data_IF_760258006846
#
_entry.id   IF_760258006846
#
_cell.length_a   1.000
_cell.length_b   1.000
_cell.length_c   1.000
_cell.angle_alpha   90.00
_cell.angle_beta   90.00
_cell.angle_gamma   90.00
#
_symmetry.space_group_name_H-M   'P 1'
#
loop_
_entity.id
_entity.type
_entity.pdbx_description
1 polymer ?
#
# COMPACT_ATOMS: atom_id res chain seq x y z
N UNK A 1 -26.09 39.65 -49.38
CA UNK A 1 -27.60 38.94 -49.53
C UNK A 1 -27.25 37.50 -48.79
N UNK A 2 -27.90 37.25 -47.68
CA UNK A 2 -28.55 36.43 -47.19
C UNK A 2 -27.60 34.86 -46.68
N UNK A 3 -27.36 34.23 -45.81
CA UNK A 3 -27.32 34.44 -44.31
C UNK A 3 -26.45 32.92 -44.16
N UNK A 4 -25.97 32.80 -42.69
CA UNK A 4 -25.47 32.39 -41.79
C UNK A 4 -24.84 30.98 -41.97
N UNK A 5 -24.10 30.39 -41.46
CA UNK A 5 -23.60 30.58 -40.23
C UNK A 5 -22.42 31.01 -39.77
N UNK A 6 -21.29 31.25 -38.94
CA UNK A 6 -21.69 31.43 -37.61
C UNK A 6 -20.48 31.47 -36.70
N UNK A 7 -19.02 31.74 -36.77
CA UNK A 7 -18.70 32.96 -35.72
C UNK A 7 -19.06 32.72 -34.22
N UNK A 8 -17.62 32.30 -33.47
CA UNK A 8 -16.63 33.34 -32.72
C UNK A 8 -17.55 33.51 -31.70
N UNK A 9 -16.56 33.15 -30.38
CA UNK A 9 -15.61 34.14 -29.64
C UNK A 9 -14.73 32.82 -28.37
N UNK A 10 -13.93 33.80 -28.02
CA UNK A 10 -13.47 32.93 -27.10
C UNK A 10 -13.65 32.98 -25.40
N UNK A 11 -13.51 31.93 -24.72
CA UNK A 11 -12.95 32.39 -23.82
C UNK A 11 -11.36 31.45 -22.98
N UNK A 12 -10.57 31.75 -23.14
CA UNK A 12 -9.44 31.52 -22.69
C UNK A 12 -9.46 32.13 -20.99
N UNK A 13 -9.34 30.66 -20.56
CA UNK A 13 -8.72 31.13 -18.82
C UNK A 13 -7.71 29.80 -18.35
N UNK A 14 -6.53 29.73 -18.41
CA UNK A 14 -5.87 28.84 -17.26
C UNK A 14 -5.32 27.88 -18.13
N UNK A 15 -4.36 28.18 -19.00
CA UNK A 15 -2.82 27.23 -19.16
C UNK A 15 -2.08 27.24 -17.65
N UNK A 16 -2.61 26.32 -17.16
CA UNK A 16 -1.35 25.88 -15.99
C UNK A 16 -0.22 26.02 -16.20
N UNK A 17 0.97 26.49 -15.69
CA UNK A 17 1.91 26.56 -16.51
C UNK A 17 2.47 24.75 -16.37
N UNK A 18 3.26 24.56 -17.65
CA UNK A 18 4.38 23.08 -18.02
C UNK A 18 5.45 22.91 -16.67
N UNK A 19 4.60 23.13 -14.99
CA UNK A 19 5.70 22.92 -13.86
C UNK A 19 5.01 21.14 -13.42
N UNK A 20 3.86 20.80 -14.20
CA UNK A 20 3.01 19.16 -14.18
C UNK A 20 3.76 18.40 -14.42
N UNK A 21 4.88 18.31 -16.03
CA UNK A 21 4.68 17.12 -16.74
C UNK A 21 6.60 16.97 -16.50
N UNK A 22 6.92 17.79 -15.37
CA UNK A 22 8.39 17.56 -15.00
C UNK A 22 8.80 16.81 -13.76
N UNK A 23 7.09 16.26 -13.52
CA UNK A 23 7.50 15.75 -11.87
C UNK A 23 7.81 14.19 -11.81
N UNK A 24 7.78 13.51 -12.91
CA UNK A 24 7.80 12.06 -12.62
C UNK A 24 8.87 11.69 -13.46
N UNK A 25 9.71 12.54 -13.81
CA UNK A 25 11.27 12.30 -15.08
C UNK A 25 12.22 11.61 -14.21
N UNK A 26 12.42 12.76 -12.57
CA UNK A 26 13.94 12.57 -12.15
C UNK A 26 13.47 11.87 -10.83
N UNK A 27 13.99 10.63 -10.37
CA UNK A 27 13.70 10.25 -9.09
C UNK A 27 14.65 9.61 -8.46
N UNK A 28 15.03 9.58 -7.59
CA UNK A 28 16.07 8.80 -6.34
C UNK A 28 15.83 7.48 -6.09
N UNK A 29 16.25 6.30 -6.66
CA UNK A 29 16.12 5.31 -5.80
C UNK A 29 16.96 5.01 -4.43
N UNK A 30 17.14 4.15 -3.59
CA UNK A 30 17.41 4.01 -2.13
C UNK A 30 17.66 2.82 -1.98
N UNK A 31 18.56 2.16 -1.79
CA UNK A 31 19.10 0.99 -1.46
C UNK A 31 19.61 0.74 -0.05
N UNK A 32 18.36 0.82 1.10
CA UNK A 32 19.31 1.07 2.51
C UNK A 32 20.10 -0.49 2.42
N UNK A 33 20.86 0.00 3.59
CA UNK A 33 21.20 -1.15 4.31
C UNK A 33 20.62 -1.20 5.33
N UNK A 34 19.79 -2.99 5.06
CA UNK A 34 19.48 -3.56 6.06
C UNK A 34 19.91 -3.76 7.76
N UNK A 35 19.40 -3.68 8.78
CA UNK A 35 19.85 -3.65 10.38
C UNK A 35 20.43 -5.00 10.17
N UNK A 36 19.26 -5.85 10.24
CA UNK A 36 19.83 -7.34 10.54
C UNK A 36 19.61 -8.41 8.61
N UNK A 37 20.46 -9.11 8.47
CA UNK A 37 20.90 -10.12 7.06
C UNK A 37 21.44 -11.03 7.74
N UNK A 38 21.44 -12.16 6.57
CA UNK A 38 22.37 -13.36 6.43
C UNK A 38 23.63 -13.03 7.31
N UNK A 39 24.37 -13.76 7.79
CA UNK A 39 25.80 -13.27 8.21
C UNK A 39 26.89 -13.57 6.96
N UNK A 40 26.08 -14.72 6.31
CA UNK A 40 27.51 -14.76 4.77
C UNK A 40 26.49 -14.36 3.45
N UNK A 41 27.06 -14.16 2.85
CA UNK A 41 26.51 -13.80 1.18
C UNK A 41 25.72 -14.61 0.86
N UNK A 42 25.68 -16.11 1.12
CA UNK A 42 24.75 -17.29 0.56
C UNK A 42 24.13 -17.08 1.08
N UNK A 43 23.93 -16.86 2.79
CA UNK A 43 22.46 -16.71 3.61
C UNK A 43 21.72 -15.56 2.64
N UNK A 44 22.26 -14.51 2.64
CA UNK A 44 21.56 -13.04 2.15
C UNK A 44 21.13 -14.28 0.74
N UNK A 45 21.58 -14.21 -0.26
CA UNK A 45 21.35 -14.92 -1.71
C UNK A 45 20.07 -16.08 -1.39
N UNK A 46 20.16 -16.78 -0.56
CA UNK A 46 19.21 -17.84 -0.19
C UNK A 46 18.27 -17.17 0.21
N UNK A 47 18.02 -16.38 1.30
CA UNK A 47 16.42 -15.20 1.89
C UNK A 47 16.58 -14.11 0.52
N UNK A 48 17.04 -14.10 -0.66
CA UNK A 48 16.97 -12.81 -1.40
C UNK A 48 16.59 -11.52 -1.07
N UNK A 49 17.77 -11.49 -0.17
CA UNK A 49 17.87 -10.04 0.85
C UNK A 49 19.60 -9.79 0.87
N UNK A 50 19.89 -9.03 -0.11
CA UNK A 50 21.16 -8.49 -0.26
C UNK A 50 21.34 -7.23 0.58
N UNK A 51 23.02 -6.70 0.81
CA UNK A 51 23.27 -5.54 1.69
C UNK A 51 23.79 -4.90 0.50
N UNK A 52 23.95 -3.56 0.07
CA UNK A 52 24.76 -2.63 -0.42
C UNK A 52 26.32 -3.36 -0.85
N UNK A 53 26.95 -3.47 0.47
CA UNK A 53 27.83 -4.21 0.43
C UNK A 53 28.73 -5.50 -0.17
N UNK A 54 27.71 -6.27 -0.72
CA UNK A 54 27.30 -6.97 -1.70
C UNK A 54 27.61 -6.67 -3.30
N UNK A 55 27.44 -5.77 -3.89
CA UNK A 55 27.71 -5.42 -5.30
C UNK A 55 28.64 -3.82 -4.95
N UNK A 56 29.13 -3.85 -5.82
CA UNK A 56 29.75 -2.70 -6.71
C UNK A 56 28.88 -1.79 -7.39
N UNK A 57 29.45 -0.43 -7.29
CA UNK A 57 28.80 0.65 -7.88
C UNK A 57 28.48 -0.14 -9.62
N UNK A 58 29.12 -0.73 -10.00
CA UNK A 58 29.42 -0.73 -11.36
C UNK A 58 28.09 -2.02 -11.76
N UNK A 59 28.08 -2.81 -10.70
CA UNK A 59 26.89 -3.87 -11.08
C UNK A 59 25.94 -3.86 -10.54
N UNK A 60 25.66 -2.58 -10.05
CA UNK A 60 24.37 -2.07 -9.34
C UNK A 60 23.60 -1.04 -10.62
N UNK A 61 24.56 -0.42 -11.39
CA UNK A 61 24.55 0.46 -12.32
C UNK A 61 24.01 -0.17 -13.59
N UNK A 62 24.43 -1.26 -14.12
CA UNK A 62 24.55 -2.56 -14.86
C UNK A 62 22.74 -3.23 -14.63
N UNK A 63 22.95 -3.86 -13.52
CA UNK A 63 21.36 -4.32 -13.35
C UNK A 63 20.58 -3.34 -13.16
N UNK A 64 20.89 -2.29 -12.80
CA UNK A 64 19.44 -1.31 -12.76
C UNK A 64 19.33 -0.77 -14.29
N UNK A 65 19.99 -0.50 -14.92
CA UNK A 65 20.01 -0.37 -16.49
C UNK A 65 19.36 -1.88 -17.34
N UNK A 66 19.63 -3.14 -17.35
CA UNK A 66 19.24 -4.31 -17.23
C UNK A 66 17.60 -4.15 -17.13
N UNK A 67 17.44 -3.79 -15.60
CA UNK A 67 16.05 -3.80 -15.30
C UNK A 67 15.00 -2.68 -15.76
N UNK A 68 15.69 -1.84 -16.68
CA UNK A 68 15.05 -0.46 -17.72
C UNK A 68 15.01 -0.75 -18.46
N UNK A 69 15.64 -1.51 -19.37
CA UNK A 69 15.99 -2.67 -20.26
C UNK A 69 14.72 -3.25 -20.67
N UNK A 70 14.87 -3.92 -19.61
CA UNK A 70 13.70 -5.30 -19.84
C UNK A 70 12.07 -4.63 -19.40
N UNK A 71 11.76 -3.44 -19.23
CA UNK A 71 10.99 -2.21 -18.92
C UNK A 71 10.66 -1.63 -20.10
N UNK A 72 11.79 -1.68 -21.26
CA UNK A 72 11.62 -0.41 -22.28
C UNK A 72 11.72 1.12 -21.97
N UNK A 73 12.47 1.00 -21.17
CA UNK A 73 13.00 2.19 -20.37
C UNK A 73 14.08 2.78 -20.50
N UNK A 74 14.80 2.22 -20.71
CA UNK A 74 16.44 2.38 -21.04
C UNK A 74 16.59 3.56 -22.10
N UNK A 75 15.99 3.36 -22.94
CA UNK A 75 16.31 4.97 -24.31
C UNK A 75 15.39 5.98 -23.56
N UNK A 76 14.64 6.29 -22.63
CA UNK A 76 14.09 7.13 -22.11
C UNK A 76 15.45 7.47 -21.12
N UNK A 77 16.16 6.61 -20.38
CA UNK A 77 17.16 7.49 -19.27
C UNK A 77 18.53 8.56 -19.67
N UNK A 78 18.28 9.48 -19.76
CA UNK A 78 18.59 10.95 -19.61
C UNK A 78 20.42 10.73 -18.91
N UNK A 79 20.62 10.77 -18.01
CA UNK A 79 21.41 10.95 -17.02
C UNK A 79 21.10 10.10 -15.84
N UNK A 80 22.12 9.41 -15.10
CA UNK A 80 22.00 8.44 -13.80
C UNK A 80 23.17 8.61 -13.48
N UNK A 81 23.41 8.80 -11.97
CA UNK A 81 24.15 9.18 -10.53
C UNK A 81 23.81 7.85 -9.42
N UNK A 82 25.18 7.00 -9.55
CA UNK A 82 25.36 6.39 -8.40
C UNK A 82 26.47 6.46 -7.22
N UNK A 83 25.42 6.78 -5.93
CA UNK A 83 26.42 7.46 -4.84
C UNK A 83 26.43 6.67 -3.62
N UNK A 84 27.42 6.52 -2.59
CA UNK A 84 27.50 5.96 -1.76
C UNK A 84 27.06 7.07 -0.34
N UNK A 85 26.53 6.64 0.44
CA UNK A 85 26.00 7.29 1.87
C UNK A 85 26.17 6.53 2.87
N UNK A 86 27.28 7.04 3.57
CA UNK A 86 27.52 6.29 5.33
C UNK A 86 26.25 6.25 6.01
N UNK A 87 25.78 4.91 6.18
CA UNK A 87 24.73 4.68 7.21
C UNK A 87 25.08 4.96 8.73
N UNK A 88 24.01 5.65 9.50
CA UNK A 88 24.16 5.65 10.66
C UNK A 88 24.35 4.21 11.93
N UNK A 89 24.56 3.48 11.40
CA UNK A 89 25.27 2.09 11.69
C UNK A 89 27.04 2.09 11.72
N UNK A 90 27.27 1.68 12.33
CA UNK A 90 28.87 0.89 12.16
C UNK A 90 28.93 -0.56 11.82
N UNK A 91 29.84 -0.66 10.87
CA UNK A 91 29.78 -2.32 10.87
C UNK A 91 30.27 -2.98 12.49
N UNK A 92 29.61 -4.47 12.44
CA UNK A 92 30.05 -4.55 13.92
C UNK A 92 31.66 -5.23 13.83
N UNK A 93 32.49 -4.31 14.66
CA UNK A 93 34.04 -5.23 14.85
C UNK A 93 34.74 -3.48 14.04
N UNK A 94 34.13 -2.85 13.44
CA UNK A 94 34.82 -2.37 12.76
C UNK A 94 34.93 -0.28 13.02
N UNK A 95 35.97 0.05 12.19
CA UNK A 95 35.81 1.65 12.78
C UNK A 95 35.52 2.35 10.92
N UNK A 96 34.08 1.63 10.30
CA UNK A 96 33.87 1.83 9.19
C UNK A 96 31.74 1.46 9.46
N UNK A 97 31.55 3.08 8.86
CA UNK A 97 30.07 2.46 8.47
C UNK A 97 29.27 1.91 7.75
N UNK A 98 28.63 1.25 7.87
CA UNK A 98 27.65 0.49 6.92
C UNK A 98 27.30 1.52 5.79
N UNK A 99 27.06 1.23 4.55
CA UNK A 99 26.68 2.02 3.14
C UNK A 99 25.37 1.96 2.35
N UNK A 100 24.41 3.14 2.42
CA UNK A 100 23.38 3.18 1.28
C UNK A 100 23.68 3.25 0.30
N UNK A 101 23.13 2.70 -0.90
CA UNK A 101 22.97 3.62 -2.08
C UNK A 101 21.99 4.47 -2.55
N UNK A 102 22.67 5.14 -2.91
CA UNK A 102 21.10 6.11 -3.72
C UNK A 102 21.85 6.42 -5.12
N UNK A 103 20.88 5.73 -6.24
CA UNK A 103 20.90 5.76 -7.59
C UNK A 103 20.05 7.15 -7.98
N UNK A 104 20.71 8.39 -8.52
CA UNK A 104 19.65 9.27 -9.23
C UNK A 104 19.58 9.46 -10.45
N UNK A 105 18.41 9.50 -10.98
CA UNK A 105 17.78 9.38 -12.67
C UNK A 105 17.51 10.46 -13.00
N UNK A 106 17.15 11.00 -14.25
CA UNK A 106 17.02 12.09 -15.01
C UNK A 106 16.14 10.94 -16.61
N UNK A 107 15.09 10.83 -16.59
CA UNK A 107 14.13 10.40 -17.39
C UNK A 107 14.21 11.72 -18.92
N UNK A 108 13.85 10.92 -19.73
CA UNK A 108 13.51 11.92 -20.96
C UNK A 108 11.79 12.30 -20.65
N UNK A 109 10.72 11.49 -19.92
CA UNK A 109 9.30 11.59 -19.40
C UNK A 109 9.15 10.78 -18.13
N UNK A 110 8.01 10.87 -17.21
CA UNK A 110 7.89 10.22 -16.05
C UNK A 110 7.53 8.91 -16.67
N UNK A 111 7.58 8.13 -15.89
CA UNK A 111 7.77 6.33 -15.63
C UNK A 111 6.67 6.06 -14.78
N UNK A 112 6.65 4.77 -14.70
CA UNK A 112 6.27 3.45 -13.64
C UNK A 112 7.31 2.97 -13.21
N UNK A 113 7.61 3.82 -11.80
CA UNK A 113 8.22 2.59 -10.88
C UNK A 113 8.23 1.45 -10.11
N UNK A 114 7.46 1.29 -9.64
CA UNK A 114 6.86 -0.17 -8.96
C UNK A 114 7.53 -1.39 -9.76
N UNK A 115 7.15 -1.45 -10.89
CA UNK A 115 7.61 -2.24 -11.56
C UNK A 115 9.04 -3.11 -11.63
N UNK A 116 9.78 -1.52 -11.37
CA UNK A 116 11.43 -1.28 -11.44
C UNK A 116 12.00 -1.81 -9.98
N UNK A 117 10.92 -1.33 -8.99
CA UNK A 117 11.13 -1.97 -7.56
C UNK A 117 11.19 -3.70 -7.68
N UNK A 118 9.89 -4.14 -7.75
CA UNK A 118 9.31 -5.44 -8.33
C UNK A 118 11.07 -6.07 -8.54
N UNK A 119 11.04 -5.77 -9.63
CA UNK A 119 12.50 -6.43 -10.59
C UNK A 119 13.82 -6.49 -9.35
N UNK A 120 14.03 -5.43 -9.33
CA UNK A 120 15.19 -5.11 -8.66
C UNK A 120 14.95 -5.60 -7.07
N UNK A 121 13.94 -5.84 -6.47
CA UNK A 121 14.08 -6.66 -5.49
C UNK A 121 13.90 -8.56 -5.34
N UNK A 122 13.62 -8.60 -6.40
CA UNK A 122 13.74 -10.27 -7.06
C UNK A 122 15.00 -10.70 -6.96
N UNK A 123 16.26 -9.62 -7.25
CA UNK A 123 17.34 -9.97 -7.53
C UNK A 123 18.23 -9.34 -6.10
N UNK A 124 17.68 -9.01 -4.94
CA UNK A 124 18.05 -9.16 -3.33
C UNK A 124 18.39 -7.53 -3.74
N UNK A 125 17.90 -6.44 -4.32
CA UNK A 125 18.05 -5.16 -4.41
C UNK A 125 16.98 -4.46 -4.03
N UNK A 126 16.71 -4.66 -2.35
CA UNK A 126 15.61 -4.18 -1.74
C UNK A 126 15.38 -2.71 -1.53
N UNK A 127 14.78 -1.94 -2.16
CA UNK A 127 14.56 -0.28 -1.92
C UNK A 127 13.59 0.45 -2.00
N UNK A 128 13.71 1.86 -2.04
CA UNK A 128 12.39 2.93 -2.76
C UNK A 128 12.59 3.74 -3.37
N UNK A 129 11.80 3.97 -3.89
CA UNK A 129 11.64 5.58 -5.03
C UNK A 129 11.10 6.45 -4.16
N UNK A 130 12.03 7.73 -4.13
CA UNK A 130 11.57 9.01 -3.83
C UNK A 130 11.50 9.91 -5.21
N UNK A 131 10.73 11.25 -4.78
CA UNK A 131 10.11 11.87 -6.20
C UNK A 131 9.82 13.42 -5.52
N UNK A 132 11.01 14.04 -4.40
CA UNK A 132 10.80 15.37 -4.28
C UNK A 132 10.37 16.18 -5.43
N UNK A 133 9.92 17.16 -5.21
CA UNK A 133 9.23 18.72 -6.21
C UNK A 133 10.57 19.47 -6.47
N UNK A 134 11.68 18.45 -6.30
CA UNK A 134 12.51 19.73 -6.34
C UNK A 134 13.45 19.67 -7.79
N UNK A 135 13.24 18.71 -8.27
CA UNK A 135 14.06 18.45 -9.73
C UNK A 135 15.31 17.67 -9.55
N UNK A 136 15.92 17.81 -10.80
CA UNK A 136 17.33 17.16 -11.31
C UNK A 136 18.52 17.67 -10.60
N UNK A 137 18.89 19.27 -10.03
CA UNK A 137 20.19 19.88 -9.69
C UNK A 137 19.80 19.54 -8.22
N UNK A 138 18.58 19.14 -7.48
CA UNK A 138 18.39 19.09 -5.96
C UNK A 138 18.95 18.09 -5.78
N UNK A 139 18.62 16.63 -6.49
CA UNK A 139 19.34 15.30 -5.55
C UNK A 139 20.39 15.39 -6.43
N UNK A 140 21.80 15.94 -7.18
CA UNK A 140 22.75 16.43 -7.39
C UNK A 140 23.51 16.60 -6.52
N UNK A 141 22.99 17.77 -6.07
CA UNK A 141 23.21 18.44 -4.88
C UNK A 141 23.65 17.82 -3.77
N UNK A 142 22.28 16.83 -3.14
CA UNK A 142 21.79 15.73 -2.21
C UNK A 142 23.43 14.96 -2.24
N UNK A 143 23.37 14.17 -3.64
CA UNK A 143 24.58 13.37 -3.21
C UNK A 143 25.93 13.89 -3.60
N UNK A 144 26.33 14.97 -4.26
CA UNK A 144 27.59 15.30 -4.79
C UNK A 144 28.26 16.81 -3.90
N UNK A 145 26.83 17.38 -2.97
CA UNK A 145 27.78 18.58 -2.70
C UNK A 145 27.36 18.15 -0.61
N UNK A 146 27.72 19.21 0.00
CA UNK A 146 28.01 19.09 1.26
C UNK A 146 26.97 19.53 2.16
N UNK A 147 26.14 19.66 3.04
CA UNK A 147 25.01 20.13 3.65
C UNK A 147 24.81 20.69 5.25
N UNK A 148 24.08 21.09 5.76
CA UNK A 148 23.92 20.61 7.41
C UNK A 148 23.67 19.48 7.86
N UNK A 149 23.76 18.33 6.97
CA UNK A 149 22.94 17.33 7.70
C UNK A 149 24.25 16.13 7.23
N UNK A 150 24.80 16.72 5.95
CA UNK A 150 25.94 15.35 5.07
C UNK A 150 27.32 16.41 4.88
N UNK A 151 28.47 15.97 5.73
CA UNK A 151 29.37 16.56 5.93
C UNK A 151 30.54 15.87 4.96
N UNK A 152 30.88 16.72 4.00
CA UNK A 152 32.34 16.70 3.33
C UNK A 152 32.67 15.31 3.09
N UNK A 153 33.39 14.69 4.29
CA UNK A 153 33.90 13.53 4.87
C UNK A 153 32.47 12.45 4.56
N UNK A 154 31.40 12.97 4.44
CA UNK A 154 30.13 11.47 4.15
C UNK A 154 29.87 11.18 2.94
N UNK A 155 30.57 12.16 1.65
CA UNK A 155 29.88 12.19 0.89
C UNK A 155 30.98 11.32 -0.12
N UNK A 156 30.60 10.60 -1.26
CA UNK A 156 30.79 9.65 -2.07
C UNK A 156 32.04 10.10 -2.50
N UNK A 157 33.63 9.58 -2.80
CA UNK A 157 34.59 10.05 -2.97
C UNK A 157 34.69 9.87 -4.45
N UNK A 158 33.72 9.26 -5.15
CA UNK A 158 34.32 8.54 -6.43
C UNK A 158 32.54 7.94 -6.98
N UNK A 159 31.64 8.56 -7.09
CA UNK A 159 30.49 8.41 -7.60
C UNK A 159 30.44 7.81 -9.04
N UNK A 160 29.63 7.23 -9.43
CA UNK A 160 29.27 6.10 -10.88
C UNK A 160 28.54 7.26 -11.54
N UNK A 161 28.99 7.56 -13.11
CA UNK A 161 27.93 8.82 -13.78
C UNK A 161 27.97 7.94 -14.85
N UNK A 162 26.53 7.79 -15.63
CA UNK A 162 26.09 7.28 -16.69
C UNK A 162 25.18 8.79 -17.25
N UNK A 163 25.22 8.20 -18.82
CA UNK A 163 26.62 7.97 -19.57
C UNK A 163 27.53 8.51 -19.37
N UNK A 164 28.45 7.53 -19.77
CA UNK A 164 29.91 8.00 -19.61
C UNK A 164 30.42 9.86 -19.92
N UNK A 165 29.71 10.25 -20.67
CA UNK A 165 29.51 11.95 -21.19
C UNK A 165 28.86 12.65 -20.27
N UNK A 166 27.91 12.16 -19.52
CA UNK A 166 27.93 12.89 -18.24
C UNK A 166 28.27 13.02 -16.77
N UNK A 167 29.31 13.51 -16.94
CA UNK A 167 30.48 13.76 -15.70
C UNK A 167 30.27 14.50 -14.32
N UNK A 168 31.01 14.33 -13.43
CA UNK A 168 30.87 15.23 -12.30
C UNK A 168 31.13 16.51 -12.48
N UNK A 169 31.85 16.51 -13.11
CA UNK A 169 31.59 18.40 -13.75
C UNK A 169 30.42 19.12 -13.88
N UNK A 170 30.05 18.02 -15.07
CA UNK A 170 28.85 18.57 -15.83
C UNK A 170 27.94 18.40 -14.61
N UNK A 171 27.83 17.65 -13.60
CA UNK A 171 26.91 17.79 -12.49
C UNK A 171 27.12 19.09 -11.91
N UNK A 172 27.75 18.72 -11.45
CA UNK A 172 28.27 20.34 -11.30
C UNK A 172 27.70 21.59 -11.91
N UNK A 173 28.01 21.56 -12.89
CA UNK A 173 27.65 22.93 -13.63
C UNK A 173 26.00 22.88 -13.74
N UNK A 174 25.48 21.70 -13.73
CA UNK A 174 23.89 21.71 -13.89
C UNK A 174 23.35 21.98 -12.09
N UNK A 175 24.23 21.76 -11.14
CA UNK A 175 23.39 22.35 -10.04
C UNK A 175 23.76 24.17 -9.68
N UNK A 176 25.03 25.17 -10.50
CA UNK A 176 25.06 25.62 -10.64
C UNK A 176 24.24 26.64 -11.51
N UNK A 177 23.43 26.42 -12.15
CA UNK A 177 22.83 27.21 -13.45
C UNK A 177 21.25 27.07 -12.29
N UNK A 178 20.93 26.45 -11.32
CA UNK A 178 19.90 26.86 -10.50
C UNK A 178 19.90 27.98 -9.79
N UNK A 179 19.23 28.66 -9.21
CA UNK A 179 19.26 29.66 -8.48
C UNK A 179 19.21 28.61 -6.85
N UNK A 180 20.37 29.33 -5.85
CA UNK A 180 20.67 29.07 -4.96
C UNK A 180 19.62 28.80 -4.00
N UNK A 181 18.58 29.85 -3.75
CA UNK A 181 17.36 30.40 -3.60
C UNK A 181 16.59 28.62 -3.71
N UNK A 182 16.28 28.36 -4.83
CA UNK A 182 15.65 27.54 -5.30
C UNK A 182 16.31 25.70 -4.79
N UNK A 183 17.40 25.75 -4.14
CA UNK A 183 18.46 24.87 -4.06
C UNK A 183 18.00 24.79 -2.30
N UNK A 184 18.38 25.57 -2.02
CA UNK A 184 18.28 25.51 -0.43
C UNK A 184 17.76 26.98 0.17
N UNK A 185 16.39 26.82 0.99
CA UNK A 185 15.89 27.22 1.67
C UNK A 185 16.99 28.40 2.51
N UNK A 186 17.96 27.96 2.80
CA UNK A 186 19.14 28.86 3.92
C UNK A 186 20.46 28.82 3.31
N UNK A 187 21.06 28.72 2.96
CA UNK A 187 22.50 28.34 2.08
C UNK A 187 23.67 29.28 2.76
N UNK A 188 22.72 30.91 3.32
CA UNK A 188 23.86 31.56 4.35
C UNK A 188 23.99 30.92 5.72
N UNK A 189 22.83 30.38 6.22
CA UNK A 189 22.59 29.62 7.59
C UNK A 189 23.40 28.60 7.87
N UNK A 190 23.43 27.79 6.16
CA UNK A 190 24.25 26.27 6.34
C UNK A 190 25.29 26.69 6.55
N UNK A 191 25.73 27.50 5.86
CA UNK A 191 27.23 28.23 5.89
C UNK A 191 28.08 28.62 7.62
N UNK A 192 27.04 29.20 8.00
CA UNK A 192 27.46 29.62 9.09
C UNK A 192 27.18 28.32 10.37
N UNK A 193 26.23 27.53 9.58
CA UNK A 193 25.95 26.45 10.73
C UNK A 193 27.41 25.34 10.70
N UNK A 194 27.80 25.09 9.85
CA UNK A 194 29.23 24.31 9.19
C UNK A 194 30.03 25.18 10.21
N UNK A 195 30.43 26.33 9.58
CA UNK A 195 31.15 27.13 10.86
C UNK A 195 31.19 26.89 12.44
N UNK A 196 29.88 26.39 12.76
CA UNK A 196 29.58 26.61 14.11
C UNK A 196 29.76 24.88 14.59
N UNK A 197 29.84 24.10 13.41
CA UNK A 197 29.64 22.85 14.02
C UNK A 197 30.97 22.10 14.07
N UNK A 198 31.70 23.08 13.40
CA UNK A 198 33.61 23.47 14.04
C UNK A 198 34.09 23.67 14.97
N UNK A 199 32.96 24.82 15.96
CA UNK A 199 33.25 24.90 17.19
C UNK A 199 32.71 23.86 18.30
N UNK A 200 33.22 22.69 18.19
CA UNK A 200 33.47 22.29 19.67
C UNK A 200 32.04 22.28 20.43
N UNK A 201 31.00 22.11 20.08
CA UNK A 201 29.46 22.11 20.66
C UNK A 201 29.08 21.03 20.96
N UNK A 202 28.91 19.97 22.22
CA UNK A 202 28.55 18.57 22.26
C UNK A 202 26.94 18.55 21.08
N UNK A 203 27.11 17.81 20.41
CA UNK A 203 26.26 17.16 19.67
C UNK A 203 24.50 17.54 20.31
N UNK A 204 23.46 17.97 19.55
CA UNK A 204 22.29 18.24 20.16
C UNK A 204 21.77 17.01 19.83
N UNK A 205 21.49 16.64 21.26
CA UNK A 205 20.67 14.97 21.00
C UNK A 205 19.63 15.62 20.30
N UNK A 206 19.75 13.95 19.41
CA UNK A 206 18.63 13.97 18.23
C UNK A 206 17.23 13.79 18.42
N UNK A 207 16.00 14.54 18.20
CA UNK A 207 14.93 14.52 19.02
C UNK A 207 13.65 13.26 17.89
N UNK A 208 13.81 13.04 16.88
CA UNK A 208 13.26 12.17 16.40
C UNK A 208 14.01 11.21 14.93
N UNK A 209 13.09 10.08 14.55
CA UNK A 209 13.78 9.26 13.46
C UNK A 209 13.64 9.67 11.97
N UNK A 210 14.81 9.16 11.37
CA UNK A 210 14.37 9.25 9.87
C UNK A 210 13.23 7.93 9.45
N UNK A 211 12.64 8.08 7.82
CA UNK A 211 11.47 7.74 7.62
C UNK A 211 12.40 5.69 7.59
N UNK A 212 13.63 6.10 7.63
CA UNK A 212 14.84 4.71 7.26
C UNK A 212 15.22 4.21 7.99
N UNK A 213 15.61 4.87 9.34
CA UNK A 213 15.02 4.28 10.57
C UNK A 213 13.94 3.91 11.14
N UNK A 214 13.03 4.75 10.94
CA UNK A 214 11.95 3.61 11.11
C UNK A 214 11.23 2.53 10.93
N UNK A 215 11.66 2.88 9.63
CA UNK A 215 11.54 0.94 8.51
C UNK A 215 12.65 -0.07 9.01
N UNK A 216 13.60 0.68 9.53
CA UNK A 216 14.08 -0.70 9.86
C UNK A 216 13.85 -1.47 11.72
N UNK A 217 13.40 0.20 12.46
CA UNK A 217 12.82 -0.86 13.65
C UNK A 217 11.32 -2.00 13.71
N UNK A 218 10.77 -1.01 12.22
CA UNK A 218 9.20 -1.83 12.08
C UNK A 218 10.03 -3.62 11.61
N UNK A 219 11.03 -3.43 10.66
CA UNK A 219 11.30 -4.82 10.46
C UNK A 219 11.59 -5.95 11.28
N UNK A 220 12.82 -5.50 12.07
CA UNK A 220 13.46 -5.79 12.77
C UNK A 220 12.74 -6.32 14.50
N UNK A 221 11.63 -5.96 14.19
CA UNK A 221 10.59 -6.57 15.31
C UNK A 221 9.62 -6.55 15.08
N UNK A 222 9.42 -7.26 13.68
CA UNK A 222 8.58 -8.08 12.69
C UNK A 222 7.14 -7.25 13.28
N UNK A 223 6.77 -6.07 13.47
CA UNK A 223 5.65 -4.89 13.58
C UNK A 223 4.62 -5.44 12.26
N UNK A 224 3.53 -5.84 12.40
CA UNK A 224 2.75 -6.16 11.08
C UNK A 224 1.23 -5.11 11.13
N UNK A 225 1.43 -4.83 12.48
CA UNK A 225 0.13 -3.36 12.11
C UNK A 225 0.75 -2.24 13.43
N UNK A 226 -0.24 -1.60 13.97
CA UNK A 226 -0.29 0.17 14.49
C UNK A 226 0.07 -0.53 16.04
N UNK A 227 -0.42 -1.28 16.33
CA UNK A 227 -0.17 -1.97 18.16
C UNK A 227 1.04 -2.70 17.97
N UNK A 228 1.76 -3.59 17.31
CA UNK A 228 2.70 -3.67 17.56
C UNK A 228 3.80 -2.62 17.32
N UNK A 229 3.47 -1.92 16.49
CA UNK A 229 4.62 -0.41 16.20
C UNK A 229 4.76 0.51 17.82
N UNK A 230 3.17 0.83 18.45
CA UNK A 230 2.85 1.32 19.51
C UNK A 230 3.62 0.43 20.99
N UNK A 231 3.61 -0.49 20.79
CA UNK A 231 4.17 -1.56 21.65
C UNK A 231 5.61 -1.67 21.70
N UNK A 232 6.02 -1.37 20.68
CA UNK A 232 7.58 -1.83 20.42
C UNK A 232 7.89 -0.17 21.20
N UNK A 233 7.39 1.31 20.48
CA UNK A 233 7.21 2.31 20.97
C UNK A 233 8.16 2.73 22.19
N UNK A 234 6.29 2.04 23.14
CA UNK A 234 6.69 1.96 24.54
C UNK A 234 7.92 1.63 25.34
N UNK A 235 8.34 0.32 25.11
CA UNK A 235 9.19 -0.61 25.28
C UNK A 235 10.97 0.26 25.03
N UNK A 236 10.93 0.89 23.71
CA UNK A 236 11.83 2.07 23.98
C UNK A 236 12.01 2.83 24.82
N UNK A 237 10.90 3.36 24.42
CA UNK A 237 10.95 4.60 25.22
C UNK A 237 10.88 4.44 26.88
N UNK A 238 10.56 3.11 27.55
CA UNK A 238 10.82 2.84 28.84
C UNK A 238 12.28 2.27 29.05
N UNK A 239 13.11 2.02 28.11
CA UNK A 239 14.28 2.10 27.97
C UNK A 239 15.43 2.92 27.95
N UNK A 240 14.79 4.30 27.86
CA UNK A 240 15.31 5.36 27.30
C UNK A 240 15.55 5.94 26.23
N UNK A 241 14.92 5.57 25.43
CA UNK A 241 15.01 5.54 23.48
C UNK A 241 13.64 5.91 23.21
N UNK A 242 13.84 7.06 23.10
CA UNK A 242 12.43 8.43 23.00
C UNK A 242 12.31 8.37 21.57
N UNK A 243 13.24 8.54 20.56
CA UNK A 243 13.19 8.95 19.43
C UNK A 243 12.05 7.85 18.66
N UNK A 244 11.48 6.50 18.52
CA UNK A 244 10.70 6.45 17.90
C UNK A 244 9.19 6.57 18.46
N UNK A 245 9.20 7.08 19.37
CA UNK A 245 7.94 7.77 20.73
C UNK A 245 7.77 8.86 19.70
N UNK A 246 8.59 9.91 19.70
CA UNK A 246 8.67 11.26 19.41
C UNK A 246 8.38 11.23 17.83
N UNK A 247 8.65 9.67 16.93
CA UNK A 247 8.49 9.67 15.42
C UNK A 247 7.20 9.58 15.28
N UNK A 248 6.70 9.30 15.99
CA UNK A 248 5.06 8.77 15.78
C UNK A 248 4.27 9.59 16.23
N UNK A 249 3.95 10.67 17.12
CA UNK A 249 3.31 11.26 18.14
C UNK A 249 2.42 12.43 17.24
N UNK A 250 2.95 12.74 15.88
CA UNK A 250 2.78 13.62 14.87
C UNK A 250 2.39 13.09 13.50
N UNK A 251 2.02 11.63 13.34
CA UNK A 251 1.87 10.40 11.98
C UNK A 251 0.58 9.78 12.28
N UNK A 252 0.25 9.53 11.10
CA UNK A 252 -0.47 8.59 10.99
C UNK A 252 0.61 7.41 11.00
N UNK A 253 0.13 6.52 12.29
CA UNK A 253 0.94 5.20 12.03
C UNK A 253 0.74 4.43 10.74
N UNK A 254 -0.08 3.89 10.75
CA UNK A 254 -1.26 3.05 9.69
C UNK A 254 0.13 3.44 8.48
N UNK A 255 -0.78 4.56 7.94
CA UNK A 255 -0.06 5.36 6.78
C UNK A 255 1.48 5.03 6.49
N UNK A 256 2.38 5.37 7.10
CA UNK A 256 3.60 5.46 7.63
C UNK A 256 4.02 3.95 7.85
N UNK A 257 3.57 2.75 8.27
CA UNK A 257 3.73 1.41 8.73
C UNK A 257 3.80 0.78 7.28
N UNK A 258 2.64 0.96 6.88
CA UNK A 258 2.31 0.69 5.28
C UNK A 258 2.82 1.23 3.75
N UNK A 259 3.73 2.14 4.91
CA UNK A 259 5.03 2.91 3.51
C UNK A 259 6.45 2.03 3.57
N UNK A 260 6.76 1.70 5.15
CA UNK A 260 7.45 0.63 5.46
C UNK A 260 7.41 -0.44 4.70
N UNK A 261 6.07 -1.41 5.12
CA UNK A 261 6.13 -3.02 5.41
C UNK A 261 5.94 -2.84 3.72
N UNK A 262 5.40 -1.92 2.78
CA UNK A 262 5.43 -2.42 1.14
C UNK A 262 6.62 -2.19 0.31
N UNK A 263 7.54 -1.73 1.35
CA UNK A 263 8.82 -1.55 0.93
C UNK A 263 10.18 -2.49 1.05
N UNK A 264 9.44 -3.05 2.40
CA UNK A 264 10.21 -4.88 2.35
C UNK A 264 9.69 -6.23 2.40
N UNK A 265 8.52 -6.09 2.74
CA UNK A 265 7.97 -6.85 2.60
C UNK A 265 6.15 -6.73 1.81
N UNK A 266 6.81 -6.89 0.26
CA UNK A 266 5.68 -6.85 -0.66
C UNK A 266 4.78 -8.17 -0.50
N UNK A 267 4.81 -9.20 -0.03
CA UNK A 267 4.18 -9.86 0.52
C UNK A 267 3.15 -9.70 2.12
N UNK A 268 3.42 -8.57 2.17
CA UNK A 268 2.65 -8.95 3.29
C UNK A 268 1.93 -7.28 3.95
N UNK A 269 0.68 -6.85 3.38
CA UNK A 269 -0.31 -6.02 3.94
C UNK A 269 -1.46 -6.05 3.37
N UNK A 270 -2.40 -5.26 4.11
CA UNK A 270 -2.80 -5.15 5.00
C UNK A 270 -3.63 -6.01 5.74
N UNK A 271 -3.25 -6.15 7.16
CA UNK A 271 -3.88 -7.61 8.01
C UNK A 271 -5.65 -7.09 8.24
N UNK A 272 -6.03 -5.42 7.83
CA UNK A 272 -7.15 -5.12 8.19
C UNK A 272 -8.40 -5.98 7.59
N UNK A 273 -7.86 -5.98 5.94
CA UNK A 273 -8.92 -6.78 4.65
C UNK A 273 -8.93 -8.46 5.36
N UNK A 274 -8.13 -8.53 5.57
CA UNK A 274 -7.85 -10.26 5.52
C UNK A 274 -8.67 -10.33 7.18
N UNK A 275 -9.97 -10.97 7.06
CA UNK A 275 -10.80 -11.36 7.93
C UNK A 275 -10.87 -12.70 8.72
N UNK A 276 -10.21 -12.81 9.72
CA UNK A 276 -9.79 -14.60 10.22
C UNK A 276 -11.16 -15.19 10.92
N UNK A 277 -11.92 -14.19 11.34
CA UNK A 277 -13.00 -14.29 12.06
C UNK A 277 -14.36 -14.19 11.18
N UNK A 278 -15.72 -14.74 11.82
CA UNK A 278 -16.59 -14.07 11.30
C UNK A 278 -17.72 -13.93 12.35
N UNK A 279 -18.18 -12.88 12.85
CA UNK A 279 -19.47 -12.40 13.73
C UNK A 279 -20.59 -13.06 13.84
N UNK A 280 -20.90 -14.16 12.86
CA UNK A 280 -21.97 -15.16 12.84
C UNK A 280 -21.71 -16.09 12.01
N UNK A 281 -21.87 -17.25 12.66
CA UNK A 281 -21.16 -18.62 11.72
C UNK A 281 -22.30 -18.75 10.86
N UNK A 282 -22.33 -19.61 9.78
CA UNK A 282 -23.01 -19.88 8.44
C UNK A 282 -24.29 -21.00 9.01
N UNK A 283 -24.33 -21.25 10.65
CA UNK A 283 -25.75 -21.85 11.33
C UNK A 283 -26.81 -20.67 11.68
N UNK A 284 -26.15 -19.51 11.59
CA UNK A 284 -27.08 -18.42 12.11
C UNK A 284 -27.66 -18.06 11.04
N UNK A 285 -27.62 -18.44 9.86
CA UNK A 285 -28.61 -18.62 8.43
C UNK A 285 -29.44 -18.98 8.06
N UNK A 286 -30.63 -19.04 7.35
CA UNK A 286 -31.54 -19.47 6.39
C UNK A 286 -30.90 -19.45 5.21
N UNK A 287 -30.13 -20.52 4.85
CA UNK A 287 -29.13 -20.65 3.43
C UNK A 287 -29.69 -20.89 2.41
N UNK A 288 -29.92 -19.97 0.93
CA UNK A 288 -30.68 -20.20 0.14
C UNK A 288 -30.42 -21.28 -0.60
N UNK A 289 -31.67 -21.99 -1.17
CA UNK A 289 -30.96 -22.83 -2.34
C UNK A 289 -29.74 -22.97 -3.19
N UNK A 290 -30.23 -21.79 -3.99
CA UNK A 290 -28.89 -21.47 -4.84
C UNK A 290 -27.19 -21.20 -4.36
N UNK A 291 -27.56 -20.40 -2.86
CA UNK A 291 -26.53 -20.67 -2.26
C UNK A 291 -25.84 -22.07 -1.85
N UNK A 292 -26.56 -22.78 -1.33
CA UNK A 292 -26.10 -24.33 -0.85
C UNK A 292 -25.57 -25.28 -2.04
N UNK A 293 -26.57 -25.04 -3.73
CA UNK A 293 -25.64 -25.59 -4.76
C UNK A 293 -24.55 -25.24 -5.47
N UNK A 294 -24.75 -23.37 -4.83
CA UNK A 294 -23.36 -23.23 -5.06
C UNK A 294 -21.83 -23.23 -4.55
N UNK A 295 -22.11 -23.82 -3.14
CA UNK A 295 -21.36 -24.21 -1.99
C UNK A 295 -21.05 -25.40 -2.24
N UNK A 296 -21.35 -26.52 -2.80
CA UNK A 296 -21.72 -27.75 -3.10
C UNK A 296 -21.40 -28.30 -4.08
N UNK A 297 -21.43 -27.41 -5.28
CA UNK A 297 -20.97 -27.72 -6.35
C UNK A 297 -20.31 -26.79 -7.65
N UNK A 298 -20.47 -25.81 -7.16
CA UNK A 298 -20.58 -24.32 -7.87
C UNK A 298 -19.06 -23.55 -7.57
N UNK A 299 -18.74 -23.86 -6.24
CA UNK A 299 -17.70 -22.90 -5.82
C UNK A 299 -15.87 -22.92 -6.01
N UNK A 300 -16.02 -23.79 -6.93
CA UNK A 300 -14.74 -24.38 -7.66
C UNK A 300 -14.31 -23.46 -8.98
N UNK A 301 -16.07 -23.34 -9.93
CA UNK A 301 -16.14 -23.00 -11.26
C UNK A 301 -17.16 -21.74 -11.42
N UNK A 302 -17.54 -21.06 -10.41
CA UNK A 302 -18.40 -19.87 -10.73
C UNK A 302 -18.47 -18.97 -9.26
N UNK A 303 -18.10 -17.64 -9.67
CA UNK A 303 -18.32 -16.76 -8.68
C UNK A 303 -19.99 -16.83 -8.67
N UNK A 304 -19.53 -16.08 -6.84
CA UNK A 304 -21.14 -15.88 -6.20
C UNK A 304 -21.67 -14.68 -6.36
N UNK A 305 -23.15 -14.27 -7.03
CA UNK A 305 -23.56 -12.90 -6.58
C UNK A 305 -25.33 -13.15 -5.95
N UNK A 306 -24.80 -12.32 -4.46
CA UNK A 306 -25.83 -12.76 -3.76
C UNK A 306 -26.83 -11.18 -4.27
N UNK A 307 -28.07 -11.09 -4.43
CA UNK A 307 -28.82 -9.89 -4.74
C UNK A 307 -29.90 -9.74 -3.80
N UNK A 308 -30.36 -8.38 -3.53
CA UNK A 308 -31.54 -8.53 -3.11
C UNK A 308 -31.69 -6.79 -2.30
N UNK A 309 -32.46 -6.22 -0.90
CA UNK A 309 -32.44 -5.24 -0.61
C UNK A 309 -32.06 -5.00 0.30
N UNK A 310 -31.21 -3.76 0.76
CA UNK A 310 -30.67 -3.66 2.24
C UNK A 310 -31.13 -4.02 3.23
N UNK A 311 -30.25 -4.80 3.94
CA UNK A 311 -31.04 -5.21 5.60
C UNK A 311 -31.57 -6.53 5.23
N UNK A 312 -31.08 -7.14 4.48
CA UNK A 312 -31.68 -8.78 4.32
C UNK A 312 -30.58 -9.56 5.27
N UNK A 313 -29.53 -9.40 5.72
CA UNK A 313 -28.35 -10.06 5.85
C UNK A 313 -27.42 -11.04 4.98
N UNK A 314 -27.51 -10.30 3.69
CA UNK A 314 -26.45 -10.84 2.45
C UNK A 314 -25.35 -11.06 2.96
N UNK A 315 -24.84 -9.34 3.54
CA UNK A 315 -23.27 -9.29 3.55
C UNK A 315 -22.55 -10.63 4.93
N UNK A 316 -23.38 -10.59 6.06
CA UNK A 316 -23.12 -11.33 6.58
C UNK A 316 -23.24 -12.59 6.39
N UNK A 317 -24.38 -13.06 5.64
CA UNK A 317 -24.18 -14.35 4.88
C UNK A 317 -23.24 -14.85 4.10
N UNK A 318 -22.82 -13.47 2.97
CA UNK A 318 -21.45 -13.52 2.06
C UNK A 318 -20.48 -14.06 3.04
N UNK A 319 -19.82 -13.31 4.18
CA UNK A 319 -18.68 -13.85 4.86
C UNK A 319 -19.20 -15.22 5.58
N UNK A 320 -20.26 -15.16 6.31
CA UNK A 320 -19.78 -16.72 6.85
C UNK A 320 -19.89 -18.03 5.95
N UNK A 321 -20.31 -17.73 4.43
CA UNK A 321 -20.09 -18.60 3.44
C UNK A 321 -18.72 -19.06 2.72
N UNK A 322 -17.97 -17.76 3.09
CA UNK A 322 -16.78 -17.60 2.56
C UNK A 322 -15.75 -18.29 3.54
N UNK A 323 -16.19 -17.89 4.86
CA UNK A 323 -15.20 -18.39 6.00
C UNK A 323 -15.64 -19.65 5.93
N UNK A 324 -16.56 -20.68 6.01
CA UNK A 324 -16.52 -21.92 5.97
C UNK A 324 -15.97 -22.75 5.02
N UNK A 325 -16.04 -21.78 3.89
CA UNK A 325 -14.97 -22.56 2.42
C UNK A 325 -13.67 -22.09 2.76
N UNK A 326 -13.47 -21.00 2.83
CA UNK A 326 -11.82 -20.91 2.77
C UNK A 326 -11.11 -20.52 4.60
N UNK A 327 -11.94 -20.19 5.08
CA UNK A 327 -11.41 -19.94 6.17
C UNK A 327 -10.97 -18.28 6.34
N UNK A 328 -9.73 -18.19 6.23
CA UNK A 328 -9.13 -16.50 5.90
C UNK A 328 -9.96 -15.92 4.43
N UNK A 329 -10.29 -14.74 4.47
CA UNK A 329 -10.95 -14.23 3.17
C UNK A 329 -10.71 -12.63 3.65
N UNK A 330 -10.69 -12.29 2.08
CA UNK A 330 -10.53 -10.87 2.17
C UNK A 330 -12.16 -10.25 1.71
N UNK A 331 -12.49 -8.68 2.86
CA UNK A 331 -13.55 -7.67 3.05
C UNK A 331 -13.29 -6.66 2.33
N UNK A 332 -13.86 -6.16 1.17
CA UNK A 332 -13.58 -5.30 0.32
C UNK A 332 -15.28 -3.89 0.13
N UNK A 333 -14.98 -3.58 0.49
CA UNK A 333 -16.06 -2.21 0.08
C UNK A 333 -16.09 -1.58 -1.19
N UNK A 334 -15.11 -1.80 -1.87
CA UNK A 334 -14.49 -0.92 -3.46
C UNK A 334 -13.86 -2.05 -3.98
N UNK A 335 -13.87 -2.15 -5.77
CA UNK A 335 -13.01 -3.36 -6.48
C UNK A 335 -11.53 -2.40 -6.14
N UNK A 336 -10.90 -1.37 -6.39
CA UNK A 336 -10.13 -0.66 -6.17
C UNK A 336 -9.28 -0.79 -4.94
N UNK A 337 -10.08 -1.58 -4.05
CA UNK A 337 -9.08 -1.75 -3.23
C UNK A 337 -8.27 -3.48 -3.57
N UNK A 338 -8.81 -3.97 -4.15
CA UNK A 338 -8.12 -5.26 -4.41
C UNK A 338 -6.60 -5.27 -4.90
N UNK A 339 -6.70 -4.38 -5.62
CA UNK A 339 -4.57 -3.57 -5.90
C UNK A 339 -3.83 -3.84 -4.63
N UNK A 340 -4.45 -3.30 -3.64
CA UNK A 340 -3.48 -3.49 -2.20
C UNK A 340 -3.60 -5.35 -1.42
N UNK A 341 -4.34 -6.04 -2.17
CA UNK A 341 -4.54 -7.44 -1.59
C UNK A 341 -3.10 -7.99 -2.12
N UNK A 342 -2.32 -8.88 -1.41
CA UNK A 342 -1.84 -10.09 -1.64
C UNK A 342 -2.21 -11.64 -1.14
N UNK A 343 -2.62 -12.30 -2.12
CA UNK A 343 -2.78 -13.77 -1.66
C UNK A 343 -1.92 -14.49 -1.74
N UNK A 344 -2.15 -15.40 -0.79
CA UNK A 344 -0.93 -15.84 -0.29
C UNK A 344 -1.48 -17.51 -0.59
N UNK A 345 -2.29 -17.89 -1.21
CA UNK A 345 -3.56 -18.96 -1.89
C UNK A 345 -4.21 -19.34 -0.66
N UNK A 346 -5.62 -20.26 -1.04
CA UNK A 346 -7.00 -20.32 -0.48
C UNK A 346 -7.31 -19.15 0.52
N UNK A 347 -7.02 -18.14 0.34
CA UNK A 347 -7.95 -17.05 0.86
C UNK A 347 -9.29 -16.98 0.01
N UNK A 348 -10.59 -16.90 0.32
CA UNK A 348 -11.15 -15.69 -0.16
C UNK A 348 -11.67 -14.65 -0.48
N UNK A 349 -12.62 -14.15 -1.50
CA UNK A 349 -12.75 -12.32 -1.95
C UNK A 349 -14.15 -11.82 -1.53
N UNK A 350 -14.92 -11.30 -0.79
CA UNK A 350 -16.56 -10.93 -0.31
C UNK A 350 -15.82 -9.57 -0.46
N UNK A 351 -17.04 -9.46 -2.18
CA UNK A 351 -17.21 -7.92 -2.32
C UNK A 351 -18.37 -7.16 -1.94
N UNK A 352 -18.44 -6.14 -1.26
CA UNK A 352 -19.80 -5.10 -0.48
C UNK A 352 -19.76 -4.38 -1.63
N UNK A 353 -21.39 -4.73 -1.77
CA UNK A 353 -22.38 -3.22 -2.48
C UNK A 353 -21.79 -3.19 -3.61
N UNK A 354 -21.31 -4.00 -4.64
CA UNK A 354 -20.69 -3.69 -6.11
C UNK A 354 -22.32 -3.28 -7.21
N UNK A 355 -21.28 -2.77 -8.11
CA UNK A 355 -21.92 -2.67 -9.20
C UNK A 355 -21.25 -2.67 -10.60
N UNK A 356 -21.04 -3.43 -11.88
CA UNK A 356 -20.58 -3.54 -12.78
C UNK A 356 -21.02 -2.78 -13.72
N UNK A 357 -21.65 -1.72 -14.14
CA UNK A 357 -22.41 -0.92 -14.70
C UNK A 357 -21.25 -0.16 -15.78
N UNK A 358 -20.43 -0.13 -14.98
CA UNK A 358 -19.61 1.17 -15.44
C UNK A 358 -18.22 0.51 -15.80
N UNK A 359 -17.97 -0.81 -16.20
CA UNK A 359 -16.87 -1.53 -16.13
C UNK A 359 -16.76 -1.85 -17.59
N UNK A 360 -15.87 -2.17 -18.41
CA UNK A 360 -15.97 -3.13 -19.85
C UNK A 360 -16.30 -4.26 -19.31
N UNK A 361 -16.83 -4.62 -20.04
CA UNK A 361 -17.51 -6.31 -20.46
C UNK A 361 -16.43 -7.50 -20.48
N UNK A 362 -14.81 -7.05 -20.63
CA UNK A 362 -13.91 -7.95 -20.36
C UNK A 362 -13.47 -7.89 -19.32
N UNK A 363 -13.64 -6.84 -18.44
CA UNK A 363 -13.02 -6.99 -16.73
C UNK A 363 -14.14 -7.11 -16.07
N UNK A 364 -15.35 -7.56 -16.40
CA UNK A 364 -16.47 -7.52 -16.16
C UNK A 364 -16.53 -9.47 -15.85
N UNK A 365 -15.98 -9.96 -17.20
CA UNK A 365 -15.61 -11.93 -17.33
C UNK A 365 -14.31 -11.89 -16.97
N UNK A 366 -13.26 -10.87 -16.39
CA UNK A 366 -12.05 -10.97 -15.74
C UNK A 366 -12.33 -11.23 -13.98
N UNK A 367 -13.54 -10.04 -13.29
CA UNK A 367 -13.23 -10.33 -11.90
C UNK A 367 -14.84 -11.63 -11.72
N UNK A 368 -15.44 -12.42 -12.60
CA UNK A 368 -15.87 -13.41 -12.63
C UNK A 368 -14.99 -14.78 -12.69
N UNK A 369 -14.17 -14.98 -13.89
CA UNK A 369 -13.49 -16.00 -14.36
C UNK A 369 -12.39 -16.11 -12.76
N UNK A 370 -13.03 -17.44 -11.82
CA UNK A 370 -12.40 -17.95 -10.97
C UNK A 370 -11.14 -19.09 -11.50
N UNK A 371 -11.15 -19.45 -12.75
CA UNK A 371 -10.80 -20.77 -13.34
C UNK A 371 -9.02 -20.29 -13.43
N UNK A 372 -8.79 -19.39 -14.33
CA UNK A 372 -7.57 -18.51 -14.45
C UNK A 372 -7.27 -17.61 -13.34
N UNK A 373 -5.53 -17.41 -13.20
CA UNK A 373 -5.51 -15.88 -12.97
C UNK A 373 -5.78 -15.07 -13.54
N UNK A 374 -6.07 -13.95 -12.86
CA UNK A 374 -6.51 -12.73 -14.02
C UNK A 374 -5.95 -11.84 -13.28
N UNK A 375 -5.49 -10.46 -14.40
CA UNK A 375 -5.34 -9.25 -14.15
C UNK A 375 -6.92 -8.89 -13.78
N UNK A 376 -7.61 -7.69 -13.08
CA UNK A 376 -8.76 -6.58 -13.33
C UNK A 376 -8.17 -5.33 -13.09
N UNK A 377 -9.19 -4.93 -13.80
CA UNK A 377 -8.69 -3.75 -14.08
C UNK A 377 -9.09 -3.07 -12.49
N UNK A 378 -8.31 -2.35 -12.16
CA UNK A 378 -8.33 -1.21 -10.97
C UNK A 378 -8.35 0.24 -11.64
N UNK A 379 -8.45 1.57 -10.73
CA UNK A 379 -7.69 2.64 -11.04
C UNK A 379 -6.52 2.56 -10.92
N UNK A 380 -5.77 3.10 -12.13
CA UNK A 380 -4.01 3.53 -12.43
C UNK A 380 -2.89 2.22 -12.10
N UNK A 381 -3.56 1.15 -11.92
CA UNK A 381 -2.95 0.29 -11.43
C UNK A 381 -4.32 -1.63 -11.37
N UNK A 382 -3.68 -2.57 -12.14
CA UNK A 382 -4.19 -3.74 -12.32
C UNK A 382 -4.43 -4.58 -10.73
N UNK A 383 -5.45 -5.13 -10.30
CA UNK A 383 -5.37 -6.10 -9.25
C UNK A 383 -4.86 -7.27 -10.18
N UNK A 384 -4.00 -8.10 -9.51
CA UNK A 384 -3.67 -9.24 -9.52
C UNK A 384 -4.50 -10.57 -8.91
N UNK A 385 -5.48 -11.10 -9.33
CA UNK A 385 -6.47 -12.67 -8.38
C UNK A 385 -5.53 -14.24 -8.95
N UNK A 386 -5.40 -14.78 -8.03
CA UNK A 386 -4.95 -15.81 -8.18
C UNK A 386 -5.98 -16.39 -9.14
N UNK A 387 -5.92 -18.07 -9.69
CA UNK A 387 -6.96 -19.24 -10.07
C UNK A 387 -7.10 -19.56 -9.03
N UNK A 388 -8.47 -20.56 -8.81
CA UNK A 388 -8.96 -20.47 -8.12
C UNK A 388 -9.60 -19.91 -6.61
N UNK A 389 -9.31 -18.54 -6.66
CA UNK A 389 -9.59 -17.64 -5.85
C UNK A 389 -11.36 -17.41 -5.35
N UNK A 390 -12.15 -18.24 -4.44
CA UNK A 390 -13.49 -17.59 -4.36
C UNK A 390 -13.77 -16.35 -4.42
N UNK A 391 -14.80 -16.18 -5.29
CA UNK A 391 -15.53 -15.13 -5.20
C UNK A 391 -16.76 -14.70 -4.96
N UNK A 392 -17.22 -14.19 -4.10
CA UNK A 392 -18.71 -13.72 -3.65
C UNK A 392 -18.98 -11.94 -4.16
N UNK A 393 -19.87 -12.11 -4.55
CA UNK A 393 -19.85 -10.31 -4.96
C UNK A 393 -21.73 -10.32 -4.11
N UNK A 394 -21.66 -8.84 -3.29
CA UNK A 394 -23.21 -8.76 -2.81
C UNK A 394 -23.30 -7.75 -3.63
N UNK A 395 -24.81 -7.19 -4.08
CA UNK A 395 -25.50 -5.70 -4.68
C UNK A 395 -26.89 -5.67 -4.32
N UNK A 396 -27.39 -4.48 -4.33
CA UNK A 396 -28.66 -4.19 -4.10
C UNK A 396 -29.11 -3.48 -5.72
N UNK A 397 -28.06 -3.75 -6.32
CA UNK A 397 -28.34 -3.54 -7.76
C UNK A 397 -29.16 -4.52 -8.67
N UNK A 398 -30.35 -4.21 -9.19
CA UNK A 398 -30.95 -5.24 -10.29
C UNK A 398 -30.33 -5.91 -11.15
N UNK A 399 -30.21 -7.15 -11.86
CA UNK A 399 -29.62 -7.67 -12.62
C UNK A 399 -29.01 -6.74 -13.97
N UNK A 400 -29.80 -6.12 -14.32
CA UNK A 400 -30.35 -5.46 -16.12
C UNK A 400 -29.32 -4.45 -15.44
N UNK A 401 -29.39 -3.69 -14.39
CA UNK A 401 -28.52 -2.40 -13.74
C UNK A 401 -27.14 -2.68 -13.55
N UNK A 402 -26.52 -4.17 -12.77
CA UNK A 402 -25.58 -4.45 -12.40
C UNK A 402 -24.59 -4.80 -13.41
N UNK A 403 -24.78 -4.82 -14.72
CA UNK A 403 -23.56 -5.32 -15.74
C UNK A 403 -23.69 -4.02 -17.17
N UNK A 404 -22.60 -4.04 -17.37
CA UNK A 404 -22.76 -2.70 -18.39
C UNK A 404 -23.46 -3.51 -19.64
N UNK A 405 -23.98 -2.09 -20.23
CA UNK A 405 -24.82 -2.52 -21.29
C UNK A 405 -24.53 -3.77 -22.10
N UNK A 406 -23.44 -3.35 -23.22
CA UNK A 406 -22.54 -4.57 -24.08
C UNK A 406 -22.82 -5.49 -23.39
N UNK A 407 -22.94 -5.92 -21.82
CA UNK A 407 -23.24 -7.33 -21.71
C UNK A 407 -24.39 -7.93 -21.58
N UNK A 408 -25.44 -7.70 -22.24
CA UNK A 408 -26.76 -8.00 -23.03
C UNK A 408 -26.42 -8.14 -24.35
N UNK A 409 -25.80 -8.23 -25.00
CA UNK A 409 -25.51 -8.56 -25.82
C UNK A 409 -25.11 -10.54 -25.80
N UNK A 410 -25.96 -11.27 -26.79
CA UNK A 410 -25.96 -12.89 -26.62
C UNK A 410 -24.88 -13.46 -26.30
N UNK A 411 -24.10 -12.88 -27.00
CA UNK A 411 -22.43 -13.92 -27.19
C UNK A 411 -21.50 -13.63 -25.42
N UNK A 412 -21.82 -12.22 -25.22
CA UNK A 412 -21.23 -11.81 -23.36
C UNK A 412 -22.18 -12.48 -22.42
N UNK A 413 -23.56 -12.97 -22.78
CA UNK A 413 -24.97 -13.20 -21.53
C UNK A 413 -24.21 -14.81 -21.25
N UNK A 414 -23.66 -15.34 -22.81
CA UNK A 414 -23.37 -16.87 -22.32
C UNK A 414 -22.10 -16.64 -21.81
N UNK A 415 -20.98 -16.45 -21.90
CA UNK A 415 -19.78 -16.01 -21.21
C UNK A 415 -19.67 -15.64 -19.86
N UNK A 416 -21.00 -14.43 -19.76
CA UNK A 416 -20.92 -14.19 -17.89
C UNK A 416 -22.01 -15.47 -17.51
N UNK A 417 -23.00 -15.94 -17.74
CA UNK A 417 -23.61 -17.22 -17.41
C UNK A 417 -22.99 -17.97 -17.24
N UNK A 418 -21.88 -18.34 -18.11
CA UNK A 418 -21.19 -19.90 -17.55
C UNK A 418 -19.83 -19.32 -16.33
N UNK A 419 -19.82 -18.22 -15.84
CA UNK A 419 -18.83 -17.83 -14.88
C UNK A 419 -19.32 -17.36 -12.98
N UNK A 420 -21.36 -17.47 -13.15
CA UNK A 420 -21.27 -16.38 -12.33
C UNK A 420 -22.81 -17.39 -11.57
N UNK A 421 -22.83 -17.48 -10.71
CA UNK A 421 -24.10 -18.10 -9.82
C UNK A 421 -24.91 -16.79 -9.34
N UNK A 422 -26.11 -16.27 -9.75
CA UNK A 422 -26.54 -15.38 -9.38
C UNK A 422 -28.14 -15.65 -8.51
N UNK A 423 -28.02 -15.04 -7.34
CA UNK A 423 -28.84 -15.89 -6.18
C UNK A 423 -29.58 -14.50 -5.66
N UNK A 424 -31.07 -14.42 -5.88
CA UNK A 424 -31.93 -13.34 -5.52
C UNK A 424 -32.07 -13.79 -4.12
N UNK A 425 -32.20 -13.18 -3.04
CA UNK A 425 -32.42 -13.05 -1.90
C UNK A 425 -33.75 -11.79 -1.12
N UNK A 426 -34.56 -12.35 -0.68
CA UNK A 426 -36.04 -11.37 -1.12
C UNK A 426 -36.11 -11.51 0.47
N UNK A 427 -35.61 -12.04 1.11
CA UNK A 427 -36.00 -12.20 3.08
C UNK A 427 -34.84 -12.28 3.24
N UNK A 428 -35.16 -11.96 4.77
CA UNK A 428 -33.75 -11.92 5.87
C UNK A 428 -33.41 -13.17 6.18
N UNK A 429 -32.31 -13.31 5.70
CA UNK A 429 -31.47 -14.90 5.87
C UNK A 429 -31.42 -14.91 7.31
N UNK A 430 -31.35 -14.06 8.08
CA UNK A 430 -30.30 -14.32 9.65
C UNK A 430 -31.79 -15.48 10.00
N UNK A 431 -31.71 -16.50 10.83
CA UNK A 431 -32.09 -17.11 11.71
C UNK A 431 -32.66 -16.06 12.67
N UNK A 432 -34.02 -16.19 13.26
CA UNK A 432 -34.03 -15.45 14.65
C UNK A 432 -33.52 -15.92 15.68
N UNK A 433 -33.08 -15.01 16.10
CA UNK A 433 -32.28 -15.88 17.43
C UNK A 433 -33.57 -16.13 18.47
N UNK A 434 -33.74 -17.10 19.05
CA UNK A 434 -34.57 -17.73 19.81
C UNK A 434 -34.98 -16.59 21.14
N UNK A 435 -35.75 -16.25 21.73
CA UNK A 435 -36.04 -14.97 22.77
C UNK A 435 -35.85 -15.96 23.62
N UNK A 436 -35.03 -15.63 24.62
CA UNK A 436 -34.87 -16.09 26.47
C UNK A 436 -36.14 -16.62 26.41
N UNK A 437 -36.17 -17.90 27.06
CA UNK A 437 -37.15 -18.22 27.53
C UNK A 437 -38.37 -16.90 28.30
N UNK A 438 -39.52 -16.77 28.72
CA UNK A 438 -39.59 -15.67 29.33
C UNK A 438 -39.35 -15.83 30.68
N UNK A 439 -38.73 -14.79 31.33
CA UNK A 439 -38.46 -15.00 32.49
C UNK A 439 -39.43 -15.05 33.51
N UNK A 440 -39.26 -16.53 34.39
CA UNK A 440 -40.35 -16.86 35.36
C UNK A 440 -40.96 -15.19 36.18
N UNK A 441 -42.06 -15.52 36.14
CA UNK A 441 -42.95 -14.52 36.09
C UNK A 441 -42.69 -14.44 38.07
N UNK A 442 -42.21 -13.37 38.75
CA UNK A 442 -41.81 -13.36 40.21
C UNK A 442 -42.90 -13.98 40.41
N UNK A 443 -43.12 -15.08 41.47
CA UNK A 443 -44.02 -15.72 42.37
C UNK A 443 -44.52 -14.66 43.32
N UNK A 444 -45.50 -14.20 43.19
CA UNK A 444 -47.07 -13.37 43.60
C UNK A 444 -45.51 -12.59 45.39
N UNK A 445 -45.14 -11.59 45.45
CA UNK A 445 -44.38 -11.43 47.03
C UNK A 445 -45.23 -10.59 47.50
N UNK A 446 -46.83 -11.41 47.70
CA UNK A 446 -47.83 -11.09 48.66
C UNK A 446 -48.21 -12.38 49.49
N UNK A 447 -47.32 -12.17 50.23
CA UNK A 447 -47.41 -13.02 51.52
C UNK A 447 -46.43 -12.39 52.82
N UNK A 448 -46.52 -10.81 52.68
CA UNK A 448 -45.93 -9.90 53.98
C UNK A 448 -46.65 -9.62 54.88
N UNK A 449 -46.89 -10.03 56.02
CA UNK A 449 -47.73 -9.89 57.22
C UNK A 449 -47.78 -8.24 57.40
N UNK A 450 -49.22 -7.99 57.02
CA UNK A 450 -49.57 -6.08 57.45
C UNK A 450 -48.53 -6.10 59.04
N UNK A 451 -47.41 -5.42 59.28
CA UNK A 451 -47.20 -4.89 60.26
C UNK A 451 -47.44 -3.15 60.88
N UNK A 452 -48.39 -2.62 59.94
CA UNK A 452 -49.27 -1.55 60.60
C UNK A 452 -49.92 -1.25 60.86
N UNK A 453 -51.05 -2.21 61.63
CA UNK A 453 -52.43 -1.35 61.61
C UNK A 453 -52.51 0.16 62.35
N UNK A 454 -52.66 0.97 61.78
CA UNK A 454 -53.18 2.26 62.03
C UNK A 454 -54.95 2.71 61.25
N UNK A 455 -55.90 2.16 62.77
CA UNK A 455 -56.94 2.84 62.06
C UNK A 455 -57.27 4.26 61.90
N UNK A 456 -57.53 4.07 61.22
CA UNK A 456 -58.82 5.34 60.84
C UNK A 456 -60.22 5.49 60.59
N UNK A 457 -61.34 5.50 61.70
CA UNK A 457 -62.52 5.49 61.93
C UNK A 457 -62.74 7.06 61.47
N UNK A 458 -63.46 7.47 60.35
CA UNK A 458 -64.28 8.53 59.98
C UNK A 458 -65.36 8.25 59.20
N UNK A 459 -66.77 7.96 59.79
CA UNK A 459 -67.82 8.18 59.67
C UNK A 459 -68.20 8.10 57.77
#
# INVERSE_FOLDING_TARGET
>A
MVIAEGSSSASESGKRPAATSARGACAMFTWPCPRTYGKTLADREKLGVLKPADWTKEDLGTKFRGVLQKRSLLEALKSMVIAQEPHNKWAPGHEEREVHYHIVMKMAAPFAHAKICTDLGASGCKGFFTFPRAGWASYLAYVLLPSAKKLQKDLDPCPMFWPPSFTKEKALEVIKQVDAKMLHRNSAEVQQQIKATQKTSAPKRRRTLTFSEFTDYVVENRCVDEADVWRLAKRLKTAGEDLMWNYLENKDVGSVLRKALRGWHHESLPQGMLQKTVQYPISAFIVPEGVRRWMDHGSGEKALILHGEGGLGKTELACAVMYELTGPFFFLDKLDAAKKIHFRGGEGLVIDDVSFSKLEVDDVKSWLDIQKPRFTHCRNDDAFIPAKTLRIFTTNSRSVDFFPVEARMEEHVKAIKRRVEWVDINEDVRRPVPLPPPLPLPENPDEEEDPFGFGFDLR
#
